data_IF_950271268566
#
_entry.id   IF_950271268566
#
_cell.length_a   1.000
_cell.length_b   1.000
_cell.length_c   1.000
_cell.angle_alpha   90.00
_cell.angle_beta   90.00
_cell.angle_gamma   90.00
#
_symmetry.space_group_name_H-M   'P 1'
#
loop_
_entity.id
_entity.type
_entity.pdbx_description
1 polymer ?
#
# COMPACT_ATOMS: atom_id res chain seq x y z
N UNK A 1 46.06 11.57 20.06
CA UNK A 1 46.34 12.34 20.75
C UNK A 1 45.57 12.48 22.19
N UNK A 2 45.73 12.34 23.49
CA UNK A 2 44.70 12.20 24.63
C UNK A 2 43.75 12.90 25.22
N UNK A 3 42.55 12.20 25.07
CA UNK A 3 41.18 12.79 25.67
C UNK A 3 41.03 12.87 26.80
N UNK A 4 41.84 12.53 27.60
CA UNK A 4 41.27 11.63 29.18
C UNK A 4 41.59 12.80 30.13
N UNK A 5 40.78 14.08 29.70
CA UNK A 5 40.55 15.04 30.57
C UNK A 5 39.51 15.78 30.73
N UNK A 6 38.61 15.70 31.82
CA UNK A 6 37.63 16.02 32.04
C UNK A 6 37.33 17.77 32.06
N UNK A 7 36.29 17.72 31.02
CA UNK A 7 36.33 19.36 30.20
C UNK A 7 34.70 19.59 30.61
N UNK A 8 34.41 20.69 31.09
CA UNK A 8 32.96 21.09 31.27
C UNK A 8 32.74 22.08 30.33
N UNK A 9 32.14 22.38 29.18
CA UNK A 9 32.08 23.01 28.05
C UNK A 9 32.43 22.32 26.87
N UNK A 10 31.74 23.15 25.41
CA UNK A 10 31.61 22.89 24.46
C UNK A 10 33.33 22.50 24.14
N UNK A 11 33.46 21.50 22.92
CA UNK A 11 34.64 21.57 22.81
C UNK A 11 34.00 21.12 21.03
N UNK A 12 34.99 21.92 20.17
CA UNK A 12 34.96 21.72 18.46
C UNK A 12 36.15 20.64 18.18
N UNK A 13 36.31 19.10 18.00
CA UNK A 13 36.95 18.07 17.28
C UNK A 13 37.36 18.10 16.18
N UNK A 14 37.30 18.46 14.74
CA UNK A 14 37.43 18.75 13.49
C UNK A 14 37.97 17.29 12.96
N UNK A 15 36.90 16.05 12.64
CA UNK A 15 36.80 14.72 12.54
C UNK A 15 37.05 15.03 10.68
N UNK A 16 38.29 15.01 9.64
CA UNK A 16 38.20 15.35 8.80
C UNK A 16 38.27 13.64 7.53
N UNK A 17 38.02 12.21 8.71
CA UNK A 17 38.10 11.01 7.83
C UNK A 17 36.89 10.52 8.14
N UNK A 18 36.20 10.06 7.45
CA UNK A 18 35.16 8.83 7.31
C UNK A 18 34.11 9.20 6.35
N UNK A 19 34.58 8.21 5.20
CA UNK A 19 33.45 7.95 4.12
C UNK A 19 32.38 7.87 4.68
N UNK A 20 30.93 8.72 4.87
CA UNK A 20 29.88 8.93 5.37
C UNK A 20 29.14 7.70 4.60
N UNK A 21 28.72 6.67 4.34
CA UNK A 21 27.89 5.78 3.84
C UNK A 21 26.69 6.49 3.75
N UNK A 22 26.11 6.83 2.34
CA UNK A 22 25.20 7.48 1.99
C UNK A 22 23.84 5.96 1.46
N UNK A 23 23.54 5.81 3.42
CA UNK A 23 22.62 4.96 2.96
C UNK A 23 21.22 5.75 2.40
N UNK A 24 20.89 5.21 0.98
CA UNK A 24 19.72 5.44 0.26
C UNK A 24 18.96 4.89 0.87
N UNK A 25 17.68 5.39 1.44
CA UNK A 25 16.65 5.08 2.29
C UNK A 25 15.91 4.13 0.93
N UNK A 26 15.32 2.77 1.32
CA UNK A 26 14.62 2.41 0.42
C UNK A 26 13.02 2.78 0.34
N UNK A 27 12.27 3.56 -1.04
CA UNK A 27 11.50 3.73 -0.94
C UNK A 27 10.50 2.69 -1.14
N UNK A 28 11.09 1.43 -1.37
CA UNK A 28 10.37 0.36 -1.55
C UNK A 28 9.56 -0.34 -0.11
N UNK A 29 9.14 0.27 0.63
CA UNK A 29 8.51 0.29 1.42
C UNK A 29 7.16 0.21 1.46
N UNK A 30 6.42 -1.16 2.16
CA UNK A 30 4.62 -1.23 1.73
C UNK A 30 4.26 -0.80 3.06
N UNK A 31 2.69 -0.20 3.16
CA UNK A 31 2.70 -0.43 4.76
C UNK A 31 1.16 -0.75 4.21
N UNK A 32 0.27 -1.70 4.77
CA UNK A 32 -0.79 -2.20 4.71
C UNK A 32 -1.46 -2.31 6.46
N UNK A 33 -2.97 -2.09 5.94
CA UNK A 33 -3.70 -2.70 7.24
C UNK A 33 -4.45 -3.45 6.33
N UNK A 34 -4.81 -4.43 7.36
CA UNK A 34 -5.67 -5.71 6.63
C UNK A 34 -6.27 -6.06 7.91
N UNK A 35 -7.62 -6.83 7.54
CA UNK A 35 -8.41 -7.72 8.40
C UNK A 35 -7.76 -9.13 8.43
N UNK A 36 -7.72 -9.74 9.75
CA UNK A 36 -6.99 -11.54 8.99
C UNK A 36 -7.53 -12.06 10.66
N UNK A 37 -8.66 -12.18 11.25
CA UNK A 37 -9.32 -12.74 12.19
C UNK A 37 -8.10 -13.81 12.56
N UNK A 38 -7.80 -14.86 11.84
CA UNK A 38 -7.32 -16.21 12.44
C UNK A 38 -5.68 -16.18 11.89
N UNK A 39 -4.94 -14.82 11.67
CA UNK A 39 -3.75 -14.90 11.20
C UNK A 39 -3.01 -14.91 12.37
N UNK A 40 -1.75 -15.53 12.46
CA UNK A 40 -0.59 -15.70 13.52
C UNK A 40 -0.78 -14.47 14.71
N UNK A 41 -0.85 -14.34 15.36
CA UNK A 41 -1.49 -12.91 16.36
C UNK A 41 0.30 -12.67 16.78
N UNK A 42 1.28 -13.61 16.87
CA UNK A 42 2.75 -13.27 17.21
C UNK A 42 3.86 -12.92 15.85
N UNK A 43 2.78 -13.02 14.82
CA UNK A 43 3.60 -12.36 13.28
C UNK A 43 2.64 -11.40 13.39
N UNK A 44 1.71 -11.21 13.10
CA UNK A 44 0.56 -10.15 13.18
C UNK A 44 -0.02 -9.48 14.52
N UNK A 45 0.48 -8.58 15.35
CA UNK A 45 -0.22 -9.19 16.50
C UNK A 45 -0.95 -7.41 16.17
N UNK A 46 -2.39 -7.38 16.50
CA UNK A 46 -3.59 -6.66 16.92
C UNK A 46 -2.93 -5.12 17.01
N UNK A 47 -3.40 -4.37 15.63
CA UNK A 47 -3.24 -3.35 16.18
C UNK A 47 -1.71 -2.30 16.51
N UNK A 48 -1.19 -3.52 15.96
CA UNK A 48 0.79 -3.00 15.78
C UNK A 48 1.75 -3.32 14.42
N UNK A 49 2.25 -2.65 14.17
CA UNK A 49 2.72 -2.62 12.72
C UNK A 49 4.14 -4.04 13.14
N UNK A 50 3.50 -4.86 12.12
CA UNK A 50 4.71 -6.18 12.17
C UNK A 50 5.62 -6.59 11.02
N UNK A 51 7.07 -6.19 10.80
CA UNK A 51 7.68 -6.68 9.92
C UNK A 51 7.80 -7.74 8.98
N UNK A 52 7.27 -7.82 7.52
CA UNK A 52 7.21 -8.81 6.69
C UNK A 52 8.76 -8.57 6.14
N UNK A 53 9.71 -9.38 6.14
CA UNK A 53 10.55 -9.59 5.23
C UNK A 53 10.74 -10.57 4.21
N UNK A 54 9.78 -11.52 4.51
CA UNK A 54 9.86 -12.59 3.02
C UNK A 54 8.05 -12.94 3.48
N UNK A 55 7.35 -12.23 2.02
CA UNK A 55 6.14 -12.39 1.78
C UNK A 55 5.66 -14.03 1.78
N UNK A 56 6.26 -14.84 1.09
CA UNK A 56 5.72 -16.31 0.97
C UNK A 56 5.78 -17.26 2.28
N UNK A 57 6.69 -16.64 3.28
CA UNK A 57 6.46 -17.00 4.65
C UNK A 57 5.49 -16.39 5.60
N UNK A 58 5.13 -15.22 5.08
CA UNK A 58 4.23 -14.24 6.00
C UNK A 58 2.63 -14.85 5.54
N UNK A 59 2.68 -14.59 3.78
CA UNK A 59 1.70 -15.84 3.36
C UNK A 59 0.83 -17.01 4.37
N UNK A 60 1.77 -17.62 4.46
CA UNK A 60 1.45 -18.95 5.40
C UNK A 60 1.11 -18.77 6.63
N UNK A 61 0.84 -17.89 7.02
CA UNK A 61 0.93 -16.85 8.60
C UNK A 61 -0.41 -15.78 8.53
N UNK A 62 -0.68 -15.67 7.78
CA UNK A 62 -1.45 -14.61 7.60
C UNK A 62 -3.36 -14.89 7.68
N UNK A 63 -3.47 -16.33 7.85
CA UNK A 63 -4.76 -16.99 7.79
C UNK A 63 -5.68 -17.41 6.26
N UNK A 64 -6.67 -18.04 6.62
CA UNK A 64 -7.17 -17.45 5.29
C UNK A 64 -8.59 -16.78 5.72
N UNK A 65 -8.89 -16.27 6.64
CA UNK A 65 -9.85 -14.80 6.69
C UNK A 65 -9.40 -13.96 6.34
N UNK A 66 -10.56 -12.92 6.23
CA UNK A 66 -10.04 -11.54 5.87
C UNK A 66 -9.22 -11.13 4.83
N UNK A 67 -9.02 -9.93 4.48
CA UNK A 67 -7.96 -9.37 3.71
C UNK A 67 -6.71 -9.57 3.23
N UNK A 68 -6.24 -9.64 4.77
CA UNK A 68 -4.50 -10.16 4.59
C UNK A 68 -3.76 -10.77 3.57
N UNK A 69 -4.52 -12.31 3.67
CA UNK A 69 -3.82 -13.50 2.71
C UNK A 69 -3.77 -12.79 1.19
N UNK A 70 -4.39 -12.17 0.79
CA UNK A 70 -4.82 -11.97 -0.68
C UNK A 70 -4.09 -10.51 -0.99
N UNK A 71 -3.85 -9.83 -0.25
CA UNK A 71 -3.55 -8.60 0.14
C UNK A 71 -1.80 -8.94 -0.06
N UNK A 72 -1.01 -9.76 0.72
CA UNK A 72 0.12 -10.06 0.32
C UNK A 72 0.29 -11.33 -0.66
N UNK A 73 -0.29 -11.99 -0.98
CA UNK A 73 -0.60 -12.43 -2.16
C UNK A 73 -0.17 -11.85 -3.68
N UNK A 74 -1.17 -11.17 -3.72
CA UNK A 74 -1.23 -9.92 -4.51
C UNK A 74 0.07 -8.89 -4.79
N UNK A 75 0.44 -8.85 -3.56
CA UNK A 75 2.27 -8.23 -3.72
C UNK A 75 3.19 -9.18 -4.07
N UNK A 76 3.38 -10.06 -3.79
CA UNK A 76 4.07 -11.14 -3.28
C UNK A 76 4.21 -12.05 -5.25
N UNK A 77 2.95 -11.96 -5.60
CA UNK A 77 3.13 -11.83 -7.59
C UNK A 77 4.31 -10.99 -8.03
N UNK A 78 4.42 -9.87 -7.75
CA UNK A 78 4.78 -8.66 -8.02
C UNK A 78 6.53 -8.15 -7.85
N UNK A 79 6.54 -8.75 -6.85
CA UNK A 79 8.03 -8.17 -5.89
C UNK A 79 8.07 -9.00 -4.75
N UNK A 80 9.14 -9.12 -3.92
CA UNK A 80 9.45 -9.43 -2.81
C UNK A 80 10.09 -7.94 -1.60
N UNK A 81 9.08 -7.09 -1.70
CA UNK A 81 9.45 -6.25 -0.81
C UNK A 81 9.60 -5.66 0.91
N UNK A 82 9.93 -5.05 1.64
CA UNK A 82 9.80 -5.02 2.84
C UNK A 82 8.24 -4.45 3.09
N UNK A 83 7.47 -4.77 3.68
CA UNK A 83 5.84 -4.62 3.88
C UNK A 83 6.28 -4.66 5.52
N UNK A 84 5.07 -3.34 6.13
CA UNK A 84 4.86 -3.42 7.27
C UNK A 84 3.08 -3.78 7.02
N UNK A 85 2.69 -4.31 7.92
CA UNK A 85 1.94 -5.04 8.17
C UNK A 85 0.86 -4.45 9.52
N UNK A 86 -0.22 -3.51 9.58
CA UNK A 86 -0.99 -3.79 10.99
C UNK A 86 -2.13 -4.34 10.35
N UNK A 87 -2.44 -5.42 11.44
CA UNK A 87 -3.70 -6.25 11.58
C UNK A 87 -5.17 -5.62 12.10
N UNK A 88 -5.98 -5.33 11.32
CA UNK A 88 -7.20 -4.24 12.47
C UNK A 88 -8.46 -5.60 12.58
N UNK A 89 -8.85 -5.07 13.45
CA UNK A 89 -10.20 -6.37 13.78
C UNK A 89 -11.75 -6.15 13.00
N UNK A 90 -11.85 -6.89 12.61
CA UNK A 90 -13.00 -6.89 11.61
C UNK A 90 -13.91 -6.50 12.56
N UNK A 91 -15.30 -5.69 11.96
CA UNK A 91 -16.15 -4.94 12.51
C UNK A 91 -17.21 -6.31 12.74
N UNK A 92 -18.47 -5.67 13.65
CA UNK A 92 -19.93 -6.26 13.58
C UNK A 92 -20.25 -6.04 11.80
N UNK A 93 -19.79 -5.04 11.59
CA UNK A 93 -20.57 -4.21 10.07
C UNK A 93 -19.23 -3.16 9.63
N UNK A 94 -19.82 -3.14 8.13
CA UNK A 94 -18.55 -2.49 7.23
C UNK A 94 -18.05 -0.78 8.01
N UNK A 95 -19.63 -0.48 8.67
CA UNK A 95 -18.94 0.69 9.09
C UNK A 95 -18.04 0.76 10.18
N UNK A 96 -18.09 -0.18 11.36
CA UNK A 96 -17.15 -0.71 12.40
C UNK A 96 -15.61 -1.44 11.72
N UNK A 97 -15.76 -1.80 10.44
CA UNK A 97 -14.74 -2.19 10.00
C UNK A 97 -13.83 -0.90 9.67
N UNK A 98 -14.89 -0.27 8.65
CA UNK A 98 -13.91 1.14 8.29
C UNK A 98 -13.35 2.18 9.69
N UNK A 99 -14.01 1.87 11.13
CA UNK A 99 -13.88 2.72 12.13
C UNK A 99 -12.25 1.90 12.41
N UNK A 100 -11.98 0.99 12.22
CA UNK A 100 -11.02 -0.04 13.36
C UNK A 100 -10.09 0.35 12.07
N UNK A 101 -10.02 -0.21 10.59
CA UNK A 101 -9.41 0.68 9.79
C UNK A 101 -8.33 2.10 9.55
N UNK A 102 -9.86 3.00 9.68
CA UNK A 102 -9.15 4.57 10.03
C UNK A 102 -7.78 4.37 11.11
N UNK A 103 -8.76 3.80 12.39
CA UNK A 103 -8.01 3.72 13.89
C UNK A 103 -8.09 5.26 14.65
N UNK A 104 -7.50 5.06 15.98
CA UNK A 104 -7.68 6.54 16.52
C UNK A 104 -6.15 5.98 17.65
N UNK A 105 -6.02 7.06 18.21
CA UNK A 105 -4.94 6.98 19.27
C UNK A 105 -5.60 6.72 20.66
N UNK A 106 -5.43 5.56 21.17
CA UNK A 106 -6.09 4.77 22.78
C UNK A 106 -5.32 5.92 23.57
N UNK A 107 -6.41 6.21 24.78
CA UNK A 107 -6.17 6.85 26.09
C UNK A 107 -4.41 6.22 26.55
N UNK A 108 -4.04 5.11 25.98
CA UNK A 108 -2.54 4.77 26.39
C UNK A 108 -1.22 5.47 25.28
N UNK A 109 -1.71 6.34 24.36
CA UNK A 109 -0.94 6.76 23.81
C UNK A 109 -0.89 5.64 22.65
N UNK A 110 -1.36 4.57 22.29
CA UNK A 110 -1.10 3.76 21.56
C UNK A 110 -2.02 4.00 19.65
N UNK A 111 -1.42 4.32 19.31
CA UNK A 111 -1.95 4.33 17.49
C UNK A 111 -2.22 2.80 17.02
N UNK A 112 -3.46 2.96 16.58
CA UNK A 112 -4.37 1.72 15.92
C UNK A 112 -4.28 1.99 14.17
N UNK A 113 -4.99 0.82 14.07
CA UNK A 113 -5.49 1.13 12.36
C UNK A 113 -4.31 1.95 11.16
N UNK A 114 -4.50 2.53 10.49
CA UNK A 114 -3.64 3.42 9.98
C UNK A 114 -2.63 4.50 10.61
N UNK A 115 -3.19 5.00 11.77
CA UNK A 115 -2.31 5.63 12.78
C UNK A 115 -1.20 5.05 13.06
N UNK A 116 -1.36 3.72 12.98
CA UNK A 116 -0.09 2.79 13.43
C UNK A 116 1.13 2.45 12.44
N UNK A 117 0.92 2.84 11.97
CA UNK A 117 2.12 3.31 10.23
C UNK A 117 3.12 4.37 10.90
N UNK A 118 2.58 5.53 11.11
CA UNK A 118 3.57 6.39 11.51
C UNK A 118 4.42 6.18 12.95
N UNK A 119 3.92 4.74 13.47
CA UNK A 119 5.08 4.29 14.48
C UNK A 119 6.36 3.32 13.59
N UNK A 120 5.83 2.82 12.82
CA UNK A 120 6.88 2.10 12.15
C UNK A 120 8.40 2.46 11.88
N UNK A 121 8.51 2.92 12.08
CA UNK A 121 10.35 3.73 11.95
C UNK A 121 10.69 3.58 13.56
N UNK A 122 9.96 3.98 14.52
CA UNK A 122 10.45 3.84 15.85
C UNK A 122 10.46 2.28 16.07
N UNK A 123 9.03 1.64 15.88
CA UNK A 123 9.13 0.24 16.10
C UNK A 123 9.98 -0.94 15.52
N UNK A 124 9.99 -0.74 14.39
CA UNK A 124 10.57 -1.25 13.51
C UNK A 124 11.70 -1.40 12.25
N UNK A 125 12.37 0.23 12.76
CA UNK A 125 12.91 1.14 11.75
C UNK A 125 12.91 1.02 10.56
N UNK A 126 11.88 1.02 9.96
CA UNK A 126 11.74 1.04 8.50
C UNK A 126 10.44 2.38 8.59
N UNK A 127 10.37 3.05 7.59
CA UNK A 127 9.02 3.84 7.35
C UNK A 127 8.79 3.41 6.10
N UNK A 128 7.10 3.08 5.84
CA UNK A 128 6.20 2.60 4.60
C UNK A 128 6.38 4.59 3.79
N UNK A 129 6.83 4.19 2.82
CA UNK A 129 6.84 4.85 1.43
C UNK A 129 5.11 4.40 0.52
N UNK A 130 5.11 3.60 0.43
CA UNK A 130 3.99 2.80 -0.41
C UNK A 130 2.51 2.49 0.00
N UNK A 131 1.55 3.36 0.42
CA UNK A 131 0.61 2.66 1.39
C UNK A 131 -0.78 2.11 0.40
N UNK A 132 -1.55 1.08 0.90
CA UNK A 132 -2.62 0.97 0.96
C UNK A 132 -3.61 0.16 1.75
N UNK A 133 -4.55 0.27 1.59
CA UNK A 133 -6.07 -0.61 2.35
C UNK A 133 -6.72 -1.68 1.50
N UNK A 134 -6.10 -2.86 0.92
CA UNK A 134 -6.63 -3.28 -0.12
C UNK A 134 -8.11 -3.89 0.33
N UNK A 135 -9.15 -4.17 -0.52
CA UNK A 135 -10.56 -4.49 -0.14
C UNK A 135 -11.31 -3.43 0.65
N UNK A 136 -10.49 -2.95 1.80
CA UNK A 136 -11.38 -2.36 2.67
C UNK A 136 -11.00 -0.82 2.38
N UNK A 137 -10.63 0.18 1.12
CA UNK A 137 -10.71 1.24 0.97
C UNK A 137 -11.40 2.11 0.21
N UNK A 138 -12.77 2.23 1.44
CA UNK A 138 -13.62 2.93 1.24
C UNK A 138 -13.14 4.32 0.96
N UNK A 139 -14.41 5.51 0.88
CA UNK A 139 -14.13 6.73 0.99
C UNK A 139 -13.58 7.22 1.96
N UNK A 140 -14.37 6.68 2.96
CA UNK A 140 -13.89 7.40 4.29
C UNK A 140 -12.42 6.91 4.71
N UNK A 141 -12.09 5.66 4.81
CA UNK A 141 -10.87 5.31 4.55
C UNK A 141 -9.91 5.85 3.80
N UNK A 142 -10.01 6.55 2.63
CA UNK A 142 -9.34 6.81 1.50
C UNK A 142 -8.95 8.76 2.33
N UNK A 143 -9.77 8.68 2.52
CA UNK A 143 -10.40 10.43 2.85
C UNK A 143 -8.97 10.27 4.36
N UNK A 144 -9.15 9.63 5.33
CA UNK A 144 -8.14 9.46 6.26
C UNK A 144 -6.82 9.11 6.11
N UNK A 145 -6.52 8.44 5.09
CA UNK A 145 -5.52 7.69 5.18
C UNK A 145 -4.75 8.76 4.00
N UNK A 146 -4.98 9.90 3.28
CA UNK A 146 -4.62 11.24 3.29
C UNK A 146 -3.82 11.91 3.92
N UNK A 147 -4.08 11.90 5.53
CA UNK A 147 -3.08 12.59 6.45
C UNK A 147 -2.22 11.58 7.12
N UNK A 148 -2.45 10.34 6.88
CA UNK A 148 -1.46 9.89 7.14
C UNK A 148 0.16 9.59 6.10
N UNK A 149 -0.73 9.55 4.47
CA UNK A 149 0.39 9.62 3.07
C UNK A 149 0.84 11.43 3.63
N UNK A 150 0.34 12.40 3.98
CA UNK A 150 1.16 13.34 4.04
C UNK A 150 2.56 13.17 5.22
N UNK A 151 1.73 12.94 6.56
CA UNK A 151 2.93 13.04 7.29
C UNK A 151 4.21 12.03 7.16
N UNK A 152 3.54 11.14 6.95
CA UNK A 152 5.06 10.07 6.23
C UNK A 152 5.45 9.98 4.98
N UNK A 153 4.75 11.20 4.08
CA UNK A 153 5.75 11.60 2.87
C UNK A 153 5.23 10.38 2.09
N UNK A 154 4.64 9.85 2.29
CA UNK A 154 4.26 8.46 1.49
C UNK A 154 3.21 8.25 0.74
N UNK A 155 3.29 7.75 -1.00
CA UNK A 155 1.97 7.82 -1.78
C UNK A 155 0.91 6.44 -1.35
N UNK A 156 -0.18 6.39 -1.79
CA UNK A 156 -1.34 6.09 -1.33
C UNK A 156 -1.89 5.49 -2.86
N UNK A 157 -2.55 4.50 -2.71
CA UNK A 157 -3.21 3.26 -3.48
C UNK A 157 -4.54 3.39 -3.12
N UNK A 158 -5.64 3.69 -3.87
CA UNK A 158 -6.96 3.33 -3.55
C UNK A 158 -7.88 3.06 -4.81
N UNK A 159 -8.42 1.95 -5.25
CA UNK A 159 -9.42 1.72 -5.45
C UNK A 159 -11.06 2.47 -5.48
N UNK A 160 -11.37 2.79 -6.85
CA UNK A 160 -12.78 3.78 -6.61
C UNK A 160 -14.08 2.52 -6.07
N UNK A 161 -14.09 2.46 -5.18
CA UNK A 161 -15.45 1.29 -4.18
C UNK A 161 -16.57 1.93 -4.07
N UNK A 162 -17.29 1.00 -4.86
CA UNK A 162 -18.51 0.86 -4.98
C UNK A 162 -18.95 1.52 -6.65
N UNK A 163 -18.02 2.38 -7.06
CA UNK A 163 -17.89 2.47 -8.85
C UNK A 163 -18.31 1.34 -9.71
N UNK A 164 -19.98 1.54 -10.47
CA UNK A 164 -20.01 0.69 -11.12
C UNK A 164 -19.47 1.27 -12.98
N UNK A 165 -19.67 2.39 -13.18
CA UNK A 165 -19.54 2.99 -14.26
C UNK A 165 -18.14 4.03 -14.63
N UNK A 166 -17.65 4.67 -15.32
CA UNK A 166 -16.78 5.29 -15.61
C UNK A 166 -17.39 6.85 -15.01
N UNK A 167 -18.69 7.18 -15.47
CA UNK A 167 -19.25 8.47 -14.81
C UNK A 167 -19.07 8.48 -13.31
N UNK A 168 -19.63 7.19 -12.39
CA UNK A 168 -19.18 7.18 -11.20
C UNK A 168 -17.74 7.06 -10.25
N UNK A 169 -16.85 6.73 -11.19
CA UNK A 169 -15.33 6.38 -11.03
C UNK A 169 -15.13 7.89 -11.62
N UNK A 170 -15.19 9.21 -12.05
CA UNK A 170 -14.66 10.32 -12.27
C UNK A 170 -15.43 10.98 -10.96
N UNK A 171 -16.51 10.87 -10.64
CA UNK A 171 -17.28 11.44 -9.39
C UNK A 171 -16.71 11.37 -8.19
N UNK A 172 -16.36 9.68 -7.97
CA UNK A 172 -15.84 9.71 -6.95
C UNK A 172 -14.12 10.14 -6.46
N UNK A 173 -13.40 10.30 -8.15
CA UNK A 173 -12.42 10.54 -7.98
C UNK A 173 -12.17 12.39 -7.67
N UNK A 174 -13.26 12.65 -8.01
CA UNK A 174 -13.50 14.91 -7.72
C UNK A 174 -13.36 14.85 -6.39
N UNK A 175 -13.97 13.97 -5.22
CA UNK A 175 -14.31 13.87 -3.97
C UNK A 175 -12.46 13.97 -3.08
N UNK A 176 -11.55 13.88 -4.24
CA UNK A 176 -9.97 14.05 -3.30
C UNK A 176 -9.59 15.04 -3.99
N UNK A 177 -8.64 15.40 -3.31
CA UNK A 177 -7.51 17.29 -3.45
C UNK A 177 -6.34 16.42 -3.37
N UNK A 178 -6.28 15.17 -2.92
CA UNK A 178 -4.77 15.10 -2.25
C UNK A 178 -3.88 14.69 -3.70
N UNK A 179 -2.37 15.25 -3.64
CA UNK A 179 -1.52 14.99 -4.85
C UNK A 179 -0.98 13.19 -4.30
N UNK A 180 -1.03 13.11 -3.07
CA UNK A 180 -0.44 11.72 -2.42
C UNK A 180 -1.35 10.73 -2.78
N UNK A 181 -2.08 10.80 -3.41
CA UNK A 181 -3.39 9.47 -3.40
C UNK A 181 -3.09 9.15 -4.84
N UNK A 182 -3.31 7.99 -5.17
CA UNK A 182 -3.99 7.48 -6.74
C UNK A 182 -5.07 6.71 -6.79
N UNK A 183 -5.77 7.05 -7.32
CA UNK A 183 -7.61 5.90 -7.73
C UNK A 183 -7.48 5.11 -8.84
N UNK A 184 -7.75 3.89 -8.58
CA UNK A 184 -7.39 2.75 -9.53
C UNK A 184 -8.38 2.26 -9.53
N UNK A 185 -8.91 1.45 -10.93
CA UNK A 185 -10.39 1.20 -11.39
C UNK A 185 -10.30 0.70 -13.30
N UNK A 186 -10.75 -0.40 -13.11
CA UNK A 186 -11.34 -1.27 -12.15
C UNK A 186 -10.40 -2.30 -11.61
N UNK A 187 -10.91 -3.62 -11.15
CA UNK A 187 -10.23 -4.48 -10.32
C UNK A 187 -9.69 -5.58 -11.53
N UNK A 188 -8.69 -6.61 -10.81
CA UNK A 188 -8.50 -7.39 -11.55
C UNK A 188 -9.34 -8.56 -11.41
N UNK A 189 -8.97 -9.37 -12.70
CA UNK A 189 -9.64 -10.85 -12.12
C UNK A 189 -8.09 -12.61 -12.19
N UNK A 190 -8.32 -13.13 -11.46
CA UNK A 190 -7.32 -13.94 -10.84
C UNK A 190 -8.22 -15.13 -10.50
N UNK A 191 -7.14 -16.14 -11.00
CA UNK A 191 -7.81 -17.71 -10.75
C UNK A 191 -7.38 -17.89 -9.21
N UNK A 192 -8.59 -18.01 -8.34
CA UNK A 192 -8.03 -18.16 -6.77
C UNK A 192 -7.67 -20.16 -6.57
N UNK A 193 -7.10 -20.76 -6.13
CA UNK A 193 -6.09 -21.70 -6.19
C UNK A 193 -6.84 -22.44 -4.95
N UNK A 194 -7.52 -22.00 -3.78
CA UNK A 194 -8.13 -22.46 -2.65
C UNK A 194 -9.54 -22.35 -3.00
N UNK A 195 -10.76 -21.48 -3.52
CA UNK A 195 -11.60 -21.98 -4.19
C UNK A 195 -11.97 -22.93 -5.41
N UNK A 196 -10.43 -22.76 -6.46
CA UNK A 196 -10.85 -23.38 -7.68
C UNK A 196 -11.76 -22.06 -8.55
N UNK A 197 -11.71 -20.96 -8.56
CA UNK A 197 -12.69 -19.93 -9.35
C UNK A 197 -11.98 -18.96 -9.37
N UNK A 198 -12.37 -18.12 -10.32
CA UNK A 198 -11.95 -16.60 -11.24
C UNK A 198 -12.44 -15.89 -10.24
N UNK A 199 -11.85 -15.04 -9.47
CA UNK A 199 -12.11 -13.99 -8.41
C UNK A 199 -11.67 -12.61 -8.44
N UNK A 200 -12.31 -11.90 -8.23
CA UNK A 200 -12.03 -10.40 -8.49
C UNK A 200 -11.17 -10.16 -7.14
N UNK A 201 -9.65 -9.79 -7.73
CA UNK A 201 -8.71 -9.22 -6.94
C UNK A 201 -8.44 -7.22 -6.77
N UNK A 202 -8.07 -7.38 -5.70
CA UNK A 202 -7.85 -5.88 -5.27
C UNK A 202 -6.63 -5.32 -6.19
N UNK A 203 -7.10 -4.14 -7.38
CA UNK A 203 -5.65 -3.16 -8.15
C UNK A 203 -5.05 -2.96 -7.27
N UNK A 204 -5.02 -2.32 -5.91
CA UNK A 204 -4.39 -1.79 -4.49
C UNK A 204 -3.31 -2.93 -4.29
N UNK A 205 -3.59 -3.64 -3.97
CA UNK A 205 -2.25 -4.89 -3.84
C UNK A 205 -1.34 -4.93 -4.92
N UNK A 206 -2.02 -4.48 -6.17
CA UNK A 206 -0.99 -4.90 -7.13
C UNK A 206 -0.55 -3.96 -7.84
N UNK A 207 -0.64 -2.80 -7.50
CA UNK A 207 -0.14 -1.60 -7.78
C UNK A 207 0.96 -1.46 -6.31
N UNK A 208 0.69 -1.75 -5.38
CA UNK A 208 1.62 -1.80 -4.28
C UNK A 208 2.42 -2.43 -4.08
N UNK A 209 2.60 -4.11 -4.70
CA UNK A 209 3.65 -4.67 -5.51
C UNK A 209 4.43 -4.29 -6.61
N UNK A 210 4.02 -3.91 -7.93
CA UNK A 210 4.40 -3.03 -8.72
C UNK A 210 5.07 -1.64 -8.78
N UNK A 211 4.64 -1.18 -7.49
CA UNK A 211 5.39 0.09 -7.05
C UNK A 211 6.71 -0.16 -6.94
N UNK A 212 6.63 -0.94 -5.48
CA UNK A 212 8.06 -1.66 -4.83
C UNK A 212 8.67 -2.54 -5.84
N UNK A 213 8.41 -2.68 -7.05
CA UNK A 213 8.82 -3.86 -8.53
C UNK A 213 9.90 -2.78 -8.52
N UNK A 214 9.46 -1.27 -9.47
CA UNK A 214 9.63 -0.66 -10.08
C UNK A 214 10.54 0.48 -9.17
N UNK A 215 10.65 0.50 -8.20
CA UNK A 215 11.64 1.45 -7.26
C UNK A 215 12.50 0.68 -7.01
N UNK A 216 12.40 -0.72 -6.50
CA UNK A 216 13.98 -1.54 -6.94
C UNK A 216 14.30 -1.48 -8.28
N UNK A 217 13.91 -1.72 -9.01
CA UNK A 217 14.22 -2.06 -10.45
C UNK A 217 14.61 -0.87 -11.41
N UNK A 218 13.92 -0.16 -11.61
CA UNK A 218 14.48 1.12 -12.31
C UNK A 218 14.68 2.46 -11.44
N UNK A 219 13.85 2.45 -10.67
CA UNK A 219 13.85 3.74 -9.31
C UNK A 219 12.62 4.43 -9.50
N UNK A 220 12.71 5.59 -8.13
CA UNK A 220 11.32 5.89 -7.86
C UNK A 220 10.78 6.73 -8.94
N UNK A 221 11.37 7.12 -10.19
CA UNK A 221 10.77 8.29 -10.98
C UNK A 221 9.93 7.44 -12.31
N UNK A 222 9.59 6.17 -12.04
CA UNK A 222 9.07 5.42 -13.13
C UNK A 222 7.45 5.10 -12.91
N UNK A 223 6.98 5.74 -13.43
CA UNK A 223 5.27 5.67 -13.22
C UNK A 223 4.87 3.67 -13.52
N UNK A 224 3.65 3.71 -12.89
CA UNK A 224 3.30 2.66 -13.16
C UNK A 224 2.44 2.30 -14.88
N UNK A 225 2.39 3.33 -15.09
CA UNK A 225 1.86 2.92 -16.10
C UNK A 225 2.54 2.03 -17.82
N UNK A 226 2.31 1.14 -18.49
CA UNK A 226 2.66 0.38 -19.56
C UNK A 226 3.65 -0.44 -18.55
N UNK A 227 3.25 -1.10 -17.56
CA UNK A 227 4.26 -2.08 -17.18
C UNK A 227 3.19 -3.39 -16.92
N UNK A 228 3.93 -4.80 -17.76
CA UNK A 228 3.09 -5.89 -17.28
C UNK A 228 2.62 -6.07 -15.95
N UNK A 229 1.91 -7.00 -15.99
CA UNK A 229 1.11 -7.33 -14.44
C UNK A 229 1.45 -8.91 -14.14
N UNK A 230 1.75 -9.67 -13.31
CA UNK A 230 1.92 -10.99 -13.08
C UNK A 230 0.17 -11.29 -12.64
N UNK A 231 0.27 -12.39 -12.59
CA UNK A 231 -0.68 -12.89 -11.92
C UNK A 231 -2.36 -12.90 -12.07
N UNK A 232 -2.44 -12.02 -13.11
CA UNK A 232 -3.71 -11.21 -13.74
C UNK A 232 -4.15 -12.69 -14.89
N UNK A 233 -5.27 -12.27 -14.79
CA UNK A 233 -6.13 -13.05 -16.07
C UNK A 233 -7.09 -12.13 -16.76
N UNK A 234 -7.43 -10.98 -16.15
CA UNK A 234 -8.40 -10.24 -16.87
C UNK A 234 -8.66 -8.43 -15.85
N UNK A 235 -9.45 -8.25 -16.49
CA UNK A 235 -9.97 -7.16 -15.68
C UNK A 235 -11.92 -7.07 -15.50
N UNK A 236 -12.16 -6.86 -14.43
CA UNK A 236 -13.65 -6.94 -13.83
C UNK A 236 -14.86 -6.48 -14.99
N UNK A 237 -14.26 -5.24 -14.99
CA UNK A 237 -15.17 -4.01 -15.88
C UNK A 237 -14.62 -3.85 -16.98
N UNK A 238 -15.45 -4.26 -18.23
CA UNK A 238 -15.30 -3.67 -19.76
C UNK A 238 -14.62 -2.20 -20.06
N UNK A 239 -13.29 -2.01 -20.12
CA UNK A 239 -12.87 -0.53 -20.48
C UNK A 239 -12.11 -0.39 -22.00
N UNK A 240 -12.67 0.28 -22.42
CA UNK A 240 -12.67 0.33 -23.91
C UNK A 240 -11.35 1.06 -23.98
N UNK A 241 -10.10 0.41 -25.09
CA UNK A 241 -8.89 1.03 -24.91
C UNK A 241 -8.33 1.16 -26.53
N UNK A 242 -7.92 2.02 -27.43
CA UNK A 242 -7.33 1.59 -28.51
C UNK A 242 -5.93 2.77 -28.56
N UNK A 243 -5.20 2.11 -29.20
CA UNK A 243 -3.58 3.02 -29.26
C UNK A 243 -3.85 4.14 -30.36
N UNK A 244 -4.81 4.09 -31.59
CA UNK A 244 -4.89 4.98 -32.48
C UNK A 244 -5.86 5.73 -32.67
N UNK A 245 -7.14 5.60 -31.33
CA UNK A 245 -8.31 6.29 -31.23
C UNK A 245 -8.32 6.96 -29.85
N UNK A 246 -8.30 8.31 -29.88
CA UNK A 246 -8.41 9.54 -28.92
C UNK A 246 -9.75 8.90 -27.89
N UNK A 247 -10.71 8.02 -28.59
CA UNK A 247 -11.55 8.09 -28.35
C UNK A 247 -12.15 6.97 -27.35
N UNK A 248 -11.44 6.95 -26.02
CA UNK A 248 -11.35 5.52 -25.45
C UNK A 248 -12.02 5.46 -23.94
N UNK A 249 -12.64 4.73 -23.23
CA UNK A 249 -13.33 4.89 -21.93
C UNK A 249 -11.48 5.17 -20.84
N UNK A 250 -10.81 4.41 -21.58
CA UNK A 250 -9.30 4.68 -20.51
C UNK A 250 -8.79 6.01 -20.86
N UNK A 251 -8.91 6.51 -22.14
CA UNK A 251 -8.76 8.27 -22.08
C UNK A 251 -9.46 9.30 -21.22
N UNK A 252 -10.71 8.62 -21.26
CA UNK A 252 -11.51 9.73 -20.72
C UNK A 252 -11.30 9.40 -18.66
N UNK A 253 -10.75 8.25 -18.54
CA UNK A 253 -10.56 8.07 -16.90
C UNK A 253 -9.17 8.32 -16.92
N UNK A 254 -8.25 8.30 -17.48
CA UNK A 254 -6.65 9.11 -17.55
C UNK A 254 -6.98 10.86 -17.44
N UNK A 255 -7.71 11.44 -18.34
CA UNK A 255 -8.05 13.07 -18.34
C UNK A 255 -8.65 13.46 -17.06
N UNK A 256 -9.58 12.77 -15.98
CA UNK A 256 -9.95 12.67 -15.22
C UNK A 256 -8.93 12.27 -13.83
N UNK A 257 -7.92 12.04 -14.13
CA UNK A 257 -6.65 11.86 -13.12
C UNK A 257 -6.87 10.03 -12.84
N UNK A 258 -7.40 9.30 -13.58
CA UNK A 258 -7.58 7.89 -12.63
C UNK A 258 -7.15 6.57 -13.33
N UNK A 259 -6.22 6.24 -12.23
CA UNK A 259 -5.41 5.44 -13.24
C UNK A 259 -6.37 4.21 -13.97
N UNK A 260 -6.04 3.50 -15.06
CA UNK A 260 -7.01 2.31 -15.30
C UNK A 260 -6.07 0.74 -15.87
N UNK A 261 -7.26 0.12 -16.22
CA UNK A 261 -6.24 -1.26 -16.16
C UNK A 261 -6.48 -1.32 -18.07
N UNK A 262 -6.15 -2.05 -19.08
CA UNK A 262 -5.87 -2.47 -20.14
C UNK A 262 -5.30 -3.88 -20.18
N UNK A 263 -5.96 -4.43 -20.93
CA UNK A 263 -5.77 -5.69 -21.64
C UNK A 263 -5.15 -5.48 -22.76
N UNK A 264 -3.65 -5.25 -22.98
CA UNK A 264 -3.09 -5.42 -24.07
C UNK A 264 -1.99 -6.05 -24.86
N UNK A 265 -1.93 -6.96 -25.56
CA UNK A 265 -1.02 -8.28 -25.79
C UNK A 265 -1.05 -9.18 -24.34
N UNK A 266 -1.66 -9.17 -23.82
CA UNK A 266 -1.93 -10.42 -22.43
C UNK A 266 -1.76 -9.82 -21.02
#
# INVERSE_FOLDING_TARGET
>A
MALDQYHHGVRVAEVNDGTRTIRTVSTAVIGVVCTAPDADANTFPLNQPALVTNVDTAIGKAGTQGTLKDTLTGIGQQAKPIIVVVRVEEGIDDETTTANVIGTTTELGQRTGLQALLTAKQKLGVTPRIIGVPYLDTQAVATAMVSVLQQLRAFGYVYAHGCETTSDVIAYRDEFGARELMVLWPQWQAFDTDDAQTLDISPVAIALGLRAKLDQTVGWHKTLSNVAVNGVTGISKDVFWDLQSPNTDAGLLNAADVTTLVNQNG
#
